data_IF_150205432242
#
_entry.id   IF_150205432242
#
_cell.length_a   1.000
_cell.length_b   1.000
_cell.length_c   1.000
_cell.angle_alpha   90.00
_cell.angle_beta   90.00
_cell.angle_gamma   90.00
#
_symmetry.space_group_name_H-M   'P 1'
#
loop_
_entity.id
_entity.type
_entity.pdbx_description
1 polymer ?
#
# COMPACT_ATOMS: atom_id res chain seq x y z
N UNK A 1 -0.09 -16.93 9.40
CA UNK A 1 -0.82 -16.30 7.73
C UNK A 1 -0.42 -14.99 7.61
N UNK A 2 -0.03 -14.56 6.58
CA UNK A 2 0.67 -13.38 5.72
C UNK A 2 -0.82 -12.34 5.30
N UNK A 3 -0.62 -11.66 6.30
CA UNK A 3 -2.12 -10.70 5.75
C UNK A 3 -2.05 -10.02 3.90
N UNK A 4 -2.78 -10.48 2.90
CA UNK A 4 -2.51 -10.22 1.68
C UNK A 4 -2.92 -8.15 1.40
N UNK A 5 -2.30 -7.91 1.05
CA UNK A 5 -2.23 -6.35 0.35
C UNK A 5 -3.12 -6.03 0.36
N UNK A 6 -4.56 -5.27 0.52
CA UNK A 6 -4.89 -4.61 -0.05
C UNK A 6 -5.23 -4.63 -1.54
N UNK A 7 -5.95 -4.29 -2.83
CA UNK A 7 -6.40 -4.16 -3.63
C UNK A 7 -7.56 -3.17 -4.06
N UNK A 8 -7.39 -2.53 -5.06
CA UNK A 8 -8.18 -1.65 -5.58
C UNK A 8 -7.82 -2.36 -7.38
N UNK A 9 -9.36 -2.23 -7.92
CA UNK A 9 -8.68 -2.31 -9.21
C UNK A 9 -10.17 -1.03 -9.89
N UNK A 10 -9.56 -0.48 -10.73
CA UNK A 10 -10.60 0.36 -11.11
C UNK A 10 -10.39 0.91 -12.81
N UNK A 11 -11.53 1.14 -13.68
CA UNK A 11 -11.56 1.23 -15.01
C UNK A 11 -12.25 0.97 -15.99
N UNK A 12 -12.30 1.36 -17.28
CA UNK A 12 -13.26 0.89 -18.21
C UNK A 12 -13.38 -0.37 -18.54
N UNK A 13 -14.34 -1.40 -18.37
CA UNK A 13 -14.00 -2.84 -18.69
C UNK A 13 -14.87 -2.75 -20.27
N UNK A 14 -15.71 -2.19 -20.06
CA UNK A 14 -17.05 -2.43 -21.38
C UNK A 14 -17.04 -4.20 -21.35
N UNK A 15 -17.18 -4.44 -20.46
CA UNK A 15 -17.53 -5.78 -19.94
C UNK A 15 -19.44 -6.34 -19.55
N UNK A 16 -20.32 -6.58 -20.54
CA UNK A 16 -21.86 -6.24 -19.98
C UNK A 16 -21.71 -7.87 -19.16
N UNK A 17 -22.56 -7.23 -18.05
CA UNK A 17 -22.90 -8.68 -16.61
C UNK A 17 -24.13 -8.13 -16.07
N UNK A 18 -24.99 -8.86 -15.66
CA UNK A 18 -25.72 -8.96 -14.76
C UNK A 18 -25.81 -7.99 -13.65
N UNK A 19 -24.91 -7.95 -12.61
CA UNK A 19 -24.64 -7.46 -11.72
C UNK A 19 -24.11 -5.89 -11.82
N UNK A 20 -24.15 -5.58 -13.34
CA UNK A 20 -23.35 -4.28 -13.21
C UNK A 20 -24.92 -3.37 -13.98
N UNK A 21 -26.00 -4.21 -14.01
CA UNK A 21 -27.17 -3.43 -15.02
C UNK A 21 -27.36 -3.63 -16.27
N UNK A 22 -26.70 -4.54 -17.10
CA UNK A 22 -26.84 -5.22 -18.28
C UNK A 22 -28.24 -6.13 -18.49
N UNK A 23 -29.14 -6.23 -19.41
CA UNK A 23 -29.93 -7.40 -19.58
C UNK A 23 -29.51 -8.37 -20.28
N UNK A 24 -28.46 -8.12 -21.16
CA UNK A 24 -27.49 -9.21 -21.75
C UNK A 24 -26.15 -8.96 -21.04
N UNK A 25 -25.83 -10.58 -21.38
CA UNK A 25 -24.61 -10.24 -20.51
C UNK A 25 -23.68 -10.93 -22.17
N UNK A 26 -22.34 -10.42 -22.17
CA UNK A 26 -21.30 -10.81 -23.09
C UNK A 26 -20.01 -11.58 -23.07
N UNK A 27 -19.28 -12.53 -23.60
CA UNK A 27 -18.48 -13.00 -23.11
C UNK A 27 -17.80 -12.63 -22.05
N UNK A 28 -17.13 -11.37 -22.39
CA UNK A 28 -16.08 -10.62 -21.49
C UNK A 28 -16.94 -10.44 -20.32
N UNK A 29 -17.49 -10.05 -20.22
CA UNK A 29 -19.04 -9.86 -18.61
C UNK A 29 -18.67 -11.04 -17.64
N UNK A 30 -19.08 -12.15 -18.89
CA UNK A 30 -18.87 -13.54 -17.90
C UNK A 30 -17.65 -13.83 -17.19
N UNK A 31 -16.40 -13.87 -18.29
CA UNK A 31 -15.20 -13.88 -17.81
C UNK A 31 -14.82 -13.16 -16.93
N UNK A 32 -15.00 -11.64 -16.61
CA UNK A 32 -14.63 -11.07 -15.88
C UNK A 32 -14.99 -11.47 -14.44
N UNK A 33 -16.66 -11.55 -14.14
CA UNK A 33 -17.72 -12.01 -13.24
C UNK A 33 -17.04 -13.29 -12.71
N UNK A 34 -16.75 -14.21 -13.39
CA UNK A 34 -15.95 -15.03 -13.15
C UNK A 34 -14.59 -15.39 -12.69
N UNK A 35 -14.09 -14.44 -12.91
CA UNK A 35 -12.20 -13.97 -12.34
C UNK A 35 -12.82 -13.49 -10.76
N UNK A 36 -13.70 -12.11 -11.05
CA UNK A 36 -14.02 -11.78 -9.90
C UNK A 36 -14.52 -13.10 -8.64
N UNK A 37 -14.83 -13.90 -8.88
CA UNK A 37 -16.12 -14.49 -8.09
C UNK A 37 -14.77 -15.62 -7.82
N UNK A 38 -14.09 -16.46 -8.22
CA UNK A 38 -12.96 -16.68 -8.11
C UNK A 38 -11.62 -16.12 -7.19
N UNK A 39 -11.11 -15.13 -7.28
CA UNK A 39 -10.25 -14.39 -6.84
C UNK A 39 -11.24 -14.01 -5.47
N UNK A 40 -12.50 -13.51 -5.16
CA UNK A 40 -13.10 -12.92 -4.16
C UNK A 40 -13.20 -11.35 -4.18
N UNK A 41 -12.76 -10.95 -5.30
CA UNK A 41 -13.05 -9.70 -5.56
C UNK A 41 -14.69 -9.27 -4.97
N UNK A 42 -15.05 -8.10 -4.30
CA UNK A 42 -15.86 -7.11 -4.43
C UNK A 42 -16.38 -6.48 -5.34
N UNK A 43 -17.46 -6.81 -6.21
CA UNK A 43 -17.87 -4.99 -7.00
C UNK A 43 -18.21 -4.23 -6.33
N UNK A 44 -17.85 -3.05 -6.42
CA UNK A 44 -18.28 -1.68 -5.92
C UNK A 44 -18.99 -0.73 -6.23
N UNK A 45 -19.51 -0.94 -8.04
CA UNK A 45 -20.18 -0.05 -8.91
C UNK A 45 -21.69 -0.51 -8.86
N UNK A 46 -22.22 0.34 -8.78
CA UNK A 46 -23.92 0.51 -8.40
C UNK A 46 -24.46 0.59 -9.78
N UNK A 47 -25.24 -0.68 -10.18
CA UNK A 47 -26.14 -1.05 -11.20
C UNK A 47 -27.58 0.51 -11.15
N UNK A 48 -27.53 0.78 -10.15
CA UNK A 48 -29.26 1.94 -10.20
C UNK A 48 -28.11 3.20 -10.63
N UNK A 49 -26.94 3.01 -10.96
CA UNK A 49 -25.95 4.55 -11.09
C UNK A 49 -25.42 4.54 -12.63
N UNK A 50 -25.75 4.59 -13.77
CA UNK A 50 -25.17 4.44 -14.51
C UNK A 50 -23.71 5.00 -14.65
N UNK A 51 -22.75 4.58 -14.87
CA UNK A 51 -21.69 4.84 -15.20
C UNK A 51 -21.01 5.78 -16.69
N UNK A 52 -22.09 5.53 -17.63
CA UNK A 52 -21.76 5.88 -19.02
C UNK A 52 -23.14 6.77 -19.69
N UNK A 53 -23.77 8.00 -20.30
CA UNK A 53 -24.60 7.95 -20.68
C UNK A 53 -25.00 7.73 -21.92
N UNK A 54 -26.19 7.23 -21.87
CA UNK A 54 -26.84 6.51 -23.21
C UNK A 54 -26.96 7.77 -23.94
N UNK A 55 -27.57 7.27 -25.70
CA UNK A 55 -27.52 8.00 -26.60
C UNK A 55 -29.22 7.86 -27.17
N UNK A 56 -29.46 8.61 -28.95
CA UNK A 56 -30.77 7.87 -28.69
C UNK A 56 -30.84 6.38 -29.60
N UNK A 57 -29.97 5.59 -29.37
CA UNK A 57 -29.67 4.15 -29.64
C UNK A 57 -29.55 3.24 -28.86
N UNK A 58 -28.50 3.67 -27.80
CA UNK A 58 -28.35 2.78 -26.30
C UNK A 58 -28.74 3.89 -25.08
N UNK A 59 -29.15 2.74 -24.63
CA UNK A 59 -29.54 3.24 -22.96
C UNK A 59 -28.40 3.54 -21.77
N UNK A 60 -28.39 4.25 -20.62
CA UNK A 60 -27.53 4.11 -19.94
C UNK A 60 -26.69 2.93 -19.51
N UNK A 61 -25.63 3.02 -19.41
CA UNK A 61 -24.80 1.85 -18.78
C UNK A 61 -23.61 1.82 -17.77
N UNK A 62 -23.43 0.69 -17.28
CA UNK A 62 -22.01 0.48 -16.51
C UNK A 62 -20.83 0.04 -17.07
N UNK A 63 -20.02 0.21 -18.16
CA UNK A 63 -19.01 0.08 -18.64
C UNK A 63 -17.79 -0.01 -17.52
N UNK A 64 -17.92 1.28 -16.65
CA UNK A 64 -16.80 1.58 -15.52
C UNK A 64 -17.15 0.49 -14.23
N UNK A 65 -15.91 -0.35 -14.07
CA UNK A 65 -15.96 -1.33 -12.55
C UNK A 65 -15.39 -1.08 -11.81
N UNK A 66 -15.47 -0.58 -10.47
CA UNK A 66 -14.68 -0.45 -9.27
C UNK A 66 -14.79 -1.83 -8.86
N UNK A 67 -13.60 -2.90 -8.06
CA UNK A 67 -13.74 -3.67 -7.27
C UNK A 67 -12.35 -3.75 -6.32
N UNK A 68 -12.78 -4.48 -5.65
CA UNK A 68 -11.99 -4.55 -4.01
C UNK A 68 -11.34 -5.89 -3.57
N UNK A 69 -10.48 -6.42 -3.50
CA UNK A 69 -10.08 -7.51 -2.72
C UNK A 69 -9.46 -7.28 -1.10
N UNK A 70 -9.59 -7.21 0.41
CA UNK A 70 -8.90 -6.98 1.45
C UNK A 70 -8.52 -5.50 1.60
N UNK A 71 -9.71 -4.76 1.27
CA UNK A 71 -9.49 -3.11 1.54
C UNK A 71 -10.79 -2.57 2.30
N UNK A 72 -11.24 -2.51 3.58
CA UNK A 72 -11.81 -2.14 4.33
C UNK A 72 -11.99 -0.68 4.56
N UNK A 73 -13.42 -0.33 4.27
CA UNK A 73 -13.48 1.03 4.68
C UNK A 73 -13.48 1.91 3.01
N UNK A 74 -13.93 1.62 2.21
CA UNK A 74 -14.26 1.80 0.65
C UNK A 74 -15.42 2.31 0.39
N UNK A 75 -15.33 3.89 -0.01
CA UNK A 75 -16.80 4.29 -0.30
C UNK A 75 -16.84 4.68 -2.15
N UNK A 76 -17.65 4.32 -2.54
CA UNK A 76 -18.10 4.36 -4.06
C UNK A 76 -18.91 4.77 -4.20
N UNK A 77 -18.67 6.54 -5.17
CA UNK A 77 -19.45 7.55 -5.34
C UNK A 77 -19.66 7.51 -7.28
N UNK A 78 -20.83 7.78 -7.84
CA UNK A 78 -20.99 8.18 -8.90
C UNK A 78 -21.10 9.90 -8.89
N UNK A 79 -20.25 10.62 -9.26
CA UNK A 79 -20.72 12.37 -9.43
C UNK A 79 -21.95 12.74 -10.20
N UNK A 80 -22.21 11.67 -11.47
CA UNK A 80 -23.29 12.03 -12.09
C UNK A 80 -22.68 13.69 -13.11
N UNK A 81 -21.26 14.07 -13.11
CA UNK A 81 -20.84 15.33 -13.97
C UNK A 81 -19.87 14.12 -15.03
N UNK A 82 -20.31 14.42 -16.08
CA UNK A 82 -19.46 13.89 -17.23
C UNK A 82 -18.81 15.36 -17.89
N UNK A 83 -18.25 16.44 -17.54
CA UNK A 83 -17.17 17.02 -17.88
C UNK A 83 -17.35 16.83 -19.65
N UNK A 84 -18.56 17.17 -20.48
CA UNK A 84 -18.54 17.15 -21.87
C UNK A 84 -18.06 15.23 -22.68
N UNK A 85 -17.49 14.46 -21.79
CA UNK A 85 -17.80 13.02 -22.13
C UNK A 85 -19.03 12.42 -21.84
N UNK A 86 -19.39 11.12 -22.71
CA UNK A 86 -20.79 10.49 -22.26
C UNK A 86 -20.50 9.18 -21.07
N UNK A 87 -18.88 9.59 -20.68
CA UNK A 87 -19.05 8.97 -18.96
C UNK A 87 -18.76 9.90 -18.19
N UNK A 88 -19.64 9.43 -16.43
CA UNK A 88 -19.36 10.00 -15.52
C UNK A 88 -17.85 9.98 -14.43
N UNK A 89 -17.98 11.07 -13.68
CA UNK A 89 -16.72 10.98 -12.93
C UNK A 89 -17.15 9.94 -11.94
N UNK A 90 -16.35 9.15 -11.47
CA UNK A 90 -16.18 8.07 -10.23
C UNK A 90 -15.11 8.91 -9.39
N UNK A 91 -15.64 8.49 -8.34
CA UNK A 91 -14.82 8.96 -6.88
C UNK A 91 -15.03 7.68 -6.06
N UNK A 92 -13.50 7.12 -5.81
CA UNK A 92 -13.09 6.23 -5.07
C UNK A 92 -12.35 6.65 -4.01
N UNK A 93 -13.37 6.54 -2.46
CA UNK A 93 -12.38 6.78 -1.39
C UNK A 93 -11.82 5.86 -0.06
N UNK A 94 -10.55 5.61 -0.36
CA UNK A 94 -10.27 5.09 0.56
C UNK A 94 -9.49 5.33 1.60
N UNK A 95 -10.09 4.65 2.44
CA UNK A 95 -9.97 5.37 4.32
C UNK A 95 -8.72 3.63 4.54
N UNK A 96 -7.54 4.56 5.22
CA UNK A 96 -6.15 3.86 5.91
C UNK A 96 -6.04 4.07 7.35
N UNK A 97 -6.54 3.18 8.50
CA UNK A 97 -5.92 3.48 9.67
C UNK A 97 -6.59 4.71 10.05
N UNK A 98 -7.36 4.53 11.33
CA UNK A 98 -7.32 5.45 12.76
C UNK A 98 -6.23 5.96 12.98
N UNK A 99 -6.10 7.53 12.71
CA UNK A 99 -4.48 8.00 12.60
C UNK A 99 -4.11 7.97 14.62
N UNK A 100 -5.64 8.23 15.15
CA UNK A 100 -5.34 7.60 16.35
C UNK A 100 -5.17 6.43 17.42
N UNK A 101 -5.51 5.66 16.62
CA UNK A 101 -5.11 3.74 17.13
C UNK A 101 -3.53 3.99 16.72
N UNK A 102 -2.92 4.52 15.46
CA UNK A 102 -2.03 4.60 14.49
C UNK A 102 -0.78 5.40 16.08
N UNK A 103 -1.02 6.37 16.54
CA UNK A 103 -0.74 6.86 17.85
C UNK A 103 -0.87 6.42 18.73
N UNK A 104 -1.85 5.67 19.12
CA UNK A 104 -1.48 4.84 20.20
C UNK A 104 -1.04 3.94 20.31
N UNK A 105 -0.79 3.02 18.95
CA UNK A 105 0.21 1.85 19.30
C UNK A 105 1.78 2.76 19.04
N UNK A 106 1.75 3.45 18.53
CA UNK A 106 3.22 3.80 18.50
C UNK A 106 3.91 4.35 20.10
N UNK A 107 3.08 5.12 20.33
CA UNK A 107 2.85 5.39 22.39
C UNK A 107 3.58 4.40 23.06
N UNK A 108 2.44 3.30 22.80
CA UNK A 108 2.39 1.81 23.62
C UNK A 108 3.62 1.10 23.54
N UNK A 109 4.02 0.98 21.96
CA UNK A 109 5.35 0.58 21.80
C UNK A 109 6.76 1.20 22.03
N UNK A 110 6.90 2.42 21.56
CA UNK A 110 8.16 3.19 21.83
C UNK A 110 8.33 4.25 22.52
N UNK A 111 7.31 4.66 23.25
CA UNK A 111 6.98 5.68 24.39
C UNK A 111 6.96 4.80 25.31
N UNK A 112 8.25 4.50 26.58
CA UNK A 112 7.78 3.62 27.78
C UNK A 112 7.46 5.07 28.47
N UNK A 113 6.12 4.94 28.77
CA UNK A 113 5.08 5.48 29.92
C UNK A 113 5.48 5.46 31.02
N UNK A 114 5.96 4.09 31.50
CA UNK A 114 5.70 3.21 32.80
C UNK A 114 6.98 4.24 33.35
N UNK A 115 6.68 5.32 34.07
CA UNK A 115 7.36 5.42 35.04
C UNK A 115 7.30 4.42 36.29
N UNK A 116 7.69 3.29 36.44
CA UNK A 116 8.04 2.60 37.58
C UNK A 116 8.37 3.40 38.72
N UNK A 117 7.31 3.74 39.53
CA UNK A 117 8.27 4.37 40.99
C UNK A 117 8.25 3.34 41.85
N UNK A 118 8.63 2.17 41.12
CA UNK A 118 9.50 1.16 41.91
C UNK A 118 11.00 1.25 41.78
N UNK A 119 11.34 2.13 42.51
CA UNK A 119 13.06 2.23 42.53
C UNK A 119 13.34 2.41 41.57
N UNK A 120 14.03 3.29 40.84
CA UNK A 120 15.45 3.60 40.14
C UNK A 120 16.41 3.14 41.06
N UNK A 121 17.28 2.29 40.42
CA UNK A 121 18.39 1.39 41.15
C UNK A 121 18.75 2.42 41.98
N UNK A 122 19.15 2.40 42.95
CA UNK A 122 20.10 3.10 43.67
C UNK A 122 21.15 3.19 43.24
N UNK A 123 21.75 4.03 42.12
CA UNK A 123 23.32 3.84 41.59
C UNK A 123 24.60 3.36 42.81
N UNK A 124 24.87 2.30 42.10
CA UNK A 124 25.96 1.58 43.45
C UNK A 124 27.26 1.29 42.94
N UNK A 125 27.51 2.50 41.83
CA UNK A 125 28.12 2.82 41.49
C UNK A 125 29.10 3.63 41.98
N UNK A 126 30.61 3.27 41.86
CA UNK A 126 31.57 4.72 42.46
C UNK A 126 31.38 5.74 41.91
N UNK A 127 31.75 6.78 43.04
CA UNK A 127 31.62 7.99 42.40
C UNK A 127 32.84 8.20 41.56
N UNK A 128 31.84 8.84 40.29
CA UNK A 128 33.14 9.08 39.16
C UNK A 128 33.47 10.91 39.45
N UNK A 129 34.20 11.69 40.07
CA UNK A 129 33.85 12.79 39.87
C UNK A 129 34.63 13.24 38.72
N UNK A 130 35.30 12.84 38.34
CA UNK A 130 35.69 13.20 36.41
C UNK A 130 34.45 13.03 35.57
N UNK A 131 33.33 12.10 35.63
CA UNK A 131 32.61 11.77 34.41
C UNK A 131 30.99 12.99 35.21
N UNK A 132 30.98 13.13 36.77
CA UNK A 132 30.16 13.60 37.12
C UNK A 132 30.62 15.62 37.32
N UNK A 133 31.66 15.96 36.62
CA UNK A 133 32.08 17.64 36.66
C UNK A 133 31.06 17.80 35.34
N UNK A 134 30.78 19.05 35.49
CA UNK A 134 30.06 19.79 34.09
C UNK A 134 30.89 19.68 33.04
N UNK A 135 30.41 19.52 31.68
CA UNK A 135 31.14 19.41 30.28
C UNK A 135 31.82 21.20 30.21
N UNK A 136 33.03 21.63 30.13
CA UNK A 136 33.39 22.18 29.46
C UNK A 136 33.11 22.97 27.94
N UNK A 137 33.08 23.87 27.51
CA UNK A 137 32.64 24.41 26.20
C UNK A 137 33.77 24.29 25.16
N UNK A 138 35.09 24.04 25.35
CA UNK A 138 36.31 23.37 24.98
C UNK A 138 35.66 21.81 24.44
N UNK A 139 35.85 20.66 25.37
CA UNK A 139 35.55 20.08 25.42
C UNK A 139 34.38 19.23 24.00
N UNK A 140 33.30 19.96 24.76
CA UNK A 140 32.10 20.60 23.78
C UNK A 140 32.56 20.14 21.90
N UNK A 141 33.13 21.20 21.79
CA UNK A 141 33.50 21.59 21.09
C UNK A 141 34.94 20.71 20.08
N UNK A 142 35.57 20.15 21.15
CA UNK A 142 36.59 19.44 20.42
C UNK A 142 35.69 17.99 20.39
N UNK A 143 34.43 17.56 21.01
CA UNK A 143 33.95 16.46 20.12
C UNK A 143 33.00 16.46 19.22
N UNK A 144 32.22 17.67 18.89
CA UNK A 144 32.00 18.13 17.76
C UNK A 144 33.04 18.03 16.58
N UNK A 145 34.14 18.49 16.50
CA UNK A 145 35.07 18.27 15.60
C UNK A 145 35.81 16.68 15.16
N UNK A 146 35.46 16.10 16.36
CA UNK A 146 35.63 14.51 16.53
C UNK A 146 35.00 13.83 15.72
N UNK A 147 33.42 14.35 15.96
CA UNK A 147 32.60 13.59 15.34
C UNK A 147 32.72 13.78 13.01
N UNK A 148 33.37 12.65 12.87
CA UNK A 148 33.10 12.40 11.95
C UNK A 148 31.58 12.22 11.00
N UNK A 149 31.10 12.83 10.11
CA UNK A 149 30.21 12.89 9.30
C UNK A 149 29.88 11.30 8.25
N UNK A 150 29.73 10.27 9.16
CA UNK A 150 29.61 8.87 8.71
C UNK A 150 29.56 7.99 9.78
N UNK A 151 29.87 7.92 11.48
CA UNK A 151 30.18 7.50 12.22
C UNK A 151 28.39 6.99 13.12
N UNK A 152 27.26 6.66 12.07
CA UNK A 152 26.43 6.19 12.99
C UNK A 152 26.47 4.80 13.68
N UNK A 153 26.37 4.20 14.92
CA UNK A 153 26.84 3.13 15.50
C UNK A 153 26.38 1.68 14.87
N UNK A 154 27.32 1.11 14.20
CA UNK A 154 26.91 -0.17 13.94
C UNK A 154 27.04 -0.99 14.90
N UNK A 155 26.00 -1.72 14.90
CA UNK A 155 25.51 -2.72 16.22
C UNK A 155 26.67 -3.68 16.05
N UNK A 156 27.13 -4.19 16.68
CA UNK A 156 28.10 -5.32 16.91
C UNK A 156 27.48 -6.52 16.88
N UNK A 157 27.21 -7.66 15.97
CA UNK A 157 26.67 -8.65 15.98
C UNK A 157 27.41 -8.69 14.70
N UNK A 158 28.45 -9.98 14.63
CA UNK A 158 28.66 -10.74 13.41
C UNK A 158 30.02 -10.34 12.62
N UNK A 159 30.67 -10.73 13.75
CA UNK A 159 32.19 -11.53 13.27
C UNK A 159 32.64 -12.40 13.56
N UNK A 160 32.13 -13.75 13.59
CA UNK A 160 33.35 -15.08 13.21
C UNK A 160 32.37 -15.72 12.64
N UNK A 161 32.48 -15.97 10.91
CA UNK A 161 32.60 -17.42 10.15
C UNK A 161 32.96 -16.78 9.45
N UNK A 162 34.73 -17.20 8.88
CA UNK A 162 35.29 -17.90 7.41
C UNK A 162 34.98 -18.64 6.92
N UNK A 163 34.74 -18.68 5.69
CA UNK A 163 34.79 -19.54 4.59
C UNK A 163 34.48 -19.50 3.03
N UNK A 164 34.77 -19.85 2.69
CA UNK A 164 35.79 -19.74 1.04
C UNK A 164 34.20 -19.33 0.77
N UNK A 165 34.09 -18.67 -0.39
CA UNK A 165 33.05 -18.96 -1.52
C UNK A 165 33.37 -19.70 -2.69
N UNK A 166 32.06 -20.75 -2.83
CA UNK A 166 32.28 -21.32 -4.27
C UNK A 166 32.09 -20.52 -5.08
N UNK A 167 32.92 -20.93 -6.51
CA UNK A 167 32.54 -20.10 -7.49
C UNK A 167 32.13 -21.41 -8.51
N UNK A 168 31.64 -20.62 -9.96
CA UNK A 168 31.04 -21.86 -10.87
C UNK A 168 29.81 -22.44 -10.97
N UNK A 169 28.93 -22.35 -11.71
CA UNK A 169 29.00 -22.96 -13.00
C UNK A 169 27.57 -22.98 -13.52
N UNK A 170 27.15 -22.58 -14.62
CA UNK A 170 25.73 -22.83 -15.35
C UNK A 170 25.39 -23.81 -15.32
N UNK A 171 23.41 -23.68 -15.35
CA UNK A 171 22.82 -24.69 -16.20
C UNK A 171 21.93 -23.94 -16.82
N UNK A 172 21.96 -23.88 -18.29
CA UNK A 172 20.94 -23.78 -19.38
C UNK A 172 19.90 -25.16 -18.54
N UNK A 173 18.76 -24.47 -19.10
CA UNK A 173 17.10 -25.23 -19.22
C UNK A 173 16.41 -24.65 -20.07
N UNK A 174 16.67 -24.57 -21.11
CA UNK A 174 15.50 -24.51 -22.03
C UNK A 174 13.80 -24.58 -21.49
N UNK A 175 12.79 -24.18 -21.69
CA UNK A 175 11.46 -24.40 -22.09
C UNK A 175 11.05 -23.40 -22.60
N UNK A 176 10.42 -24.03 -23.85
CA UNK A 176 10.05 -23.61 -25.29
C UNK A 176 8.24 -23.45 -25.23
N UNK A 177 7.47 -22.59 -25.40
CA UNK A 177 5.88 -22.32 -24.92
C UNK A 177 5.37 -21.52 -25.49
N UNK A 178 5.03 -20.69 -26.42
CA UNK A 178 4.60 -19.53 -26.92
C UNK A 178 3.64 -19.01 -26.05
N UNK A 179 3.40 -17.78 -25.59
CA UNK A 179 2.09 -17.04 -25.12
C UNK A 179 2.59 -15.51 -25.86
N UNK A 180 1.88 -14.96 -26.81
CA UNK A 180 2.02 -14.02 -26.93
C UNK A 180 1.77 -12.90 -26.02
N UNK A 181 2.12 -11.50 -25.72
CA UNK A 181 1.74 -10.64 -24.72
C UNK A 181 1.08 -10.18 -25.03
N UNK A 182 -0.27 -9.98 -24.43
CA UNK A 182 -1.29 -9.19 -24.87
C UNK A 182 -0.92 -7.93 -24.08
N UNK A 183 -0.61 -6.67 -25.14
CA UNK A 183 -0.50 -5.37 -24.78
C UNK A 183 -1.41 -4.66 -23.62
N UNK A 184 -0.99 -4.66 -22.63
CA UNK A 184 -0.97 -2.97 -22.10
C UNK A 184 -2.89 -3.35 -21.19
N UNK A 185 -2.49 -3.26 -19.72
CA UNK A 185 -3.01 -2.43 -19.35
C UNK A 185 -2.18 -1.61 -18.42
N UNK A 186 -2.38 -0.48 -18.55
CA UNK A 186 -1.97 0.50 -17.54
C UNK A 186 -2.79 0.93 -16.64
N UNK A 187 -3.60 0.85 -15.30
CA UNK A 187 -2.23 1.45 -14.38
C UNK A 187 -2.37 0.04 -13.29
N UNK A 188 -1.61 -0.85 -12.95
CA UNK A 188 -1.25 -1.22 -11.02
C UNK A 188 -1.13 -0.26 -10.19
N UNK A 189 -1.04 -0.03 -9.58
CA UNK A 189 -0.53 0.93 -8.22
C UNK A 189 -0.94 0.17 -7.17
N UNK A 190 0.85 -0.72 -6.85
CA UNK A 190 0.37 -0.41 -5.32
C UNK A 190 0.54 0.46 -4.44
N UNK A 191 -0.98 0.66 -3.61
CA UNK A 191 -0.59 2.03 -3.01
C UNK A 191 0.24 2.13 -1.85
N UNK A 192 1.17 3.03 -1.66
CA UNK A 192 1.63 4.10 -0.78
C UNK A 192 0.90 5.02 -0.12
N UNK A 193 1.40 5.10 1.26
CA UNK A 193 0.34 5.67 1.71
C UNK A 193 0.06 7.05 1.26
N UNK A 194 -1.41 7.44 1.73
CA UNK A 194 -2.54 8.37 1.17
C UNK A 194 -2.25 8.83 -0.24
N UNK A 195 -3.14 7.91 -1.14
CA UNK A 195 -2.86 8.60 -2.49
C UNK A 195 -4.65 8.69 -2.59
N UNK A 196 -4.95 10.16 -3.24
CA UNK A 196 -6.43 10.34 -4.14
C UNK A 196 -6.31 10.21 -5.21
N UNK A 197 -7.17 9.67 -5.83
CA UNK A 197 -6.72 8.99 -7.21
C UNK A 197 -7.95 9.95 -7.71
N UNK A 198 -7.67 10.96 -8.58
CA UNK A 198 -9.16 11.41 -9.45
C UNK A 198 -8.30 10.93 -10.97
N UNK A 199 -9.39 10.46 -11.05
CA UNK A 199 -9.29 9.56 -12.74
C UNK A 199 -9.87 11.00 -13.43
N UNK A 200 -8.80 11.61 -14.40
CA UNK A 200 -9.33 12.51 -15.52
C UNK A 200 -8.88 11.39 -16.99
N UNK A 201 -10.45 11.40 -17.64
CA UNK A 201 -10.20 10.98 -18.91
C UNK A 201 -9.92 11.99 -19.79
#
# INVERSE_FOLDING_TARGET
MAVRAPLLVVGDFNAKHADCGYAIEDAKGRKLHNLMTIEGLTLLTDADYPTRIGNSISRDTCPDHTMTLNAPHLKWLNSQEALGNDHYLIHTTITYGDTAQLFQNLEDKYINTYVSADHVPDYSGLANPEMDRDFTAAETRAAIDMMRRGTAPVTPESKDIGGPLPTRSAAQKTYSGDLAPLQNPRIMCSIPTAARFNLIH
#
